data_IF_396000194775
#
_entry.id   IF_396000194775
#
_cell.length_a   1.000
_cell.length_b   1.000
_cell.length_c   1.000
_cell.angle_alpha   90.00
_cell.angle_beta   90.00
_cell.angle_gamma   90.00
#
_symmetry.space_group_name_H-M   'P 1'
#
loop_
_entity.id
_entity.type
_entity.pdbx_description
1 polymer ?
#
# COMPACT_ATOMS: atom_id res chain seq x y z
N UNK A 1 -10.10 29.18 -25.27
CA UNK A 1 -10.91 28.24 -25.49
C UNK A 1 -10.16 26.61 -26.06
N UNK A 2 -10.36 25.52 -24.99
CA UNK A 2 -10.17 24.38 -24.82
C UNK A 2 -10.66 23.44 -25.08
N UNK A 3 -10.59 22.79 -26.26
CA UNK A 3 -11.95 22.26 -26.65
C UNK A 3 -11.90 20.59 -26.18
N UNK A 4 -12.52 20.51 -25.38
CA UNK A 4 -12.58 19.02 -24.44
C UNK A 4 -13.40 17.72 -25.42
N UNK A 5 -12.22 17.26 -26.06
CA UNK A 5 -12.99 16.00 -26.82
C UNK A 5 -13.78 15.00 -25.77
N UNK A 6 -14.99 15.04 -26.45
CA UNK A 6 -15.77 14.23 -25.83
C UNK A 6 -15.85 12.81 -26.68
N UNK A 7 -15.77 11.48 -26.09
CA UNK A 7 -15.78 10.69 -26.72
C UNK A 7 -17.43 10.07 -25.97
N UNK A 8 -18.23 10.40 -26.99
CA UNK A 8 -19.29 10.14 -26.65
C UNK A 8 -19.89 9.05 -26.98
N UNK A 9 -19.99 8.14 -26.26
CA UNK A 9 -20.38 6.43 -26.13
C UNK A 9 -21.99 6.49 -25.52
N UNK A 10 -23.09 5.96 -26.83
CA UNK A 10 -24.78 6.71 -26.31
C UNK A 10 -25.19 5.26 -24.95
N UNK A 11 -25.60 6.30 -23.85
CA UNK A 11 -25.72 5.17 -23.05
C UNK A 11 -24.58 5.47 -21.44
N UNK A 12 -23.76 6.16 -21.50
CA UNK A 12 -22.89 6.48 -20.51
C UNK A 12 -22.56 7.83 -20.69
N UNK A 13 -22.63 8.77 -19.64
CA UNK A 13 -22.07 10.21 -19.77
C UNK A 13 -20.68 9.94 -18.34
N UNK A 14 -19.62 9.26 -19.10
CA UNK A 14 -18.41 9.39 -18.69
C UNK A 14 -17.95 10.82 -18.00
N UNK A 15 -18.95 11.39 -16.80
CA UNK A 15 -18.05 12.56 -16.00
C UNK A 15 -17.29 12.41 -15.93
N UNK A 16 -15.87 13.11 -16.28
CA UNK A 16 -14.36 13.11 -16.53
C UNK A 16 -14.30 13.21 -14.81
N UNK A 17 -14.12 12.03 -14.04
CA UNK A 17 -13.77 12.51 -12.67
C UNK A 17 -13.13 13.06 -12.24
N UNK A 18 -13.50 14.20 -11.73
CA UNK A 18 -12.91 15.22 -11.21
C UNK A 18 -11.86 14.41 -9.93
N UNK A 19 -10.63 15.03 -9.20
CA UNK A 19 -10.00 14.89 -8.49
C UNK A 19 -10.80 14.69 -7.13
N UNK A 20 -10.98 14.21 -6.02
CA UNK A 20 -12.14 13.86 -4.68
C UNK A 20 -11.64 14.95 -4.17
N UNK A 21 -10.35 15.77 -4.24
CA UNK A 21 -9.67 16.32 -3.01
C UNK A 21 -10.74 17.93 -3.52
N UNK A 22 -11.29 18.84 -2.77
CA UNK A 22 -12.12 19.66 -3.21
C UNK A 22 -11.57 21.10 -3.92
N UNK A 23 -10.09 21.06 -3.32
CA UNK A 23 -9.72 22.04 -3.66
C UNK A 23 -9.05 22.01 -5.25
N UNK A 24 -9.00 20.96 -5.49
CA UNK A 24 -8.20 20.39 -7.19
C UNK A 24 -9.16 20.46 -8.13
N UNK A 25 -8.76 21.46 -8.92
CA UNK A 25 -9.61 21.50 -10.42
C UNK A 25 -8.89 20.60 -11.81
N UNK A 26 -7.96 19.38 -10.96
CA UNK A 26 -7.57 18.60 -12.00
C UNK A 26 -7.89 16.93 -12.09
N UNK A 27 -8.41 16.43 -13.55
CA UNK A 27 -9.01 15.48 -14.06
C UNK A 27 -8.21 14.15 -13.07
N UNK A 28 -9.57 13.49 -12.29
CA UNK A 28 -8.21 12.06 -12.14
C UNK A 28 -7.88 11.78 -13.19
N UNK A 29 -7.04 10.48 -12.45
CA UNK A 29 -6.57 9.60 -13.66
C UNK A 29 -6.15 8.15 -12.94
N UNK A 30 -7.00 7.99 -11.77
CA UNK A 30 -6.90 6.82 -11.02
C UNK A 30 -7.86 6.93 -10.29
N UNK A 31 -8.38 5.55 -9.50
CA UNK A 31 -9.16 5.43 -8.53
C UNK A 31 -8.08 4.66 -7.13
N UNK A 32 -7.92 5.04 -6.43
CA UNK A 32 -7.04 4.67 -4.87
C UNK A 32 -7.72 3.57 -4.75
N UNK A 33 -7.00 2.69 -4.50
CA UNK A 33 -7.60 1.17 -4.12
C UNK A 33 -7.73 0.83 -2.91
N UNK A 34 -6.73 1.89 -1.71
CA UNK A 34 -7.08 1.79 -0.15
C UNK A 34 -8.43 2.63 0.38
N UNK A 35 -8.49 3.54 -0.50
CA UNK A 35 -9.88 4.68 -0.06
C UNK A 35 -10.78 4.50 -0.84
N UNK A 36 -10.41 4.14 -2.48
CA UNK A 36 -11.95 4.22 -2.84
C UNK A 36 -12.30 5.45 -4.14
N UNK A 37 -11.08 7.07 -3.54
CA UNK A 37 -11.27 7.82 -3.95
C UNK A 37 -10.66 8.09 -5.31
N UNK A 38 -11.55 8.81 -6.34
CA UNK A 38 -10.80 9.37 -7.39
C UNK A 38 -9.74 10.27 -6.84
N UNK A 39 -8.63 10.30 -7.69
CA UNK A 39 -7.28 11.35 -7.10
C UNK A 39 -6.33 11.61 -8.45
N UNK A 40 -6.24 12.65 -8.91
CA UNK A 40 -5.32 13.49 -10.11
C UNK A 40 -3.73 12.66 -9.85
N UNK A 41 -2.79 12.81 -10.47
CA UNK A 41 -1.77 12.34 -10.70
C UNK A 41 -0.67 12.34 -9.56
N UNK A 42 -0.82 13.65 -8.67
CA UNK A 42 -0.07 14.49 -7.64
C UNK A 42 -0.58 14.10 -6.32
N UNK A 43 -2.13 14.14 -6.20
CA UNK A 43 -2.72 13.81 -5.35
C UNK A 43 -2.56 12.13 -4.94
N UNK A 44 -2.78 11.07 -5.59
CA UNK A 44 -1.93 10.16 -5.67
C UNK A 44 -1.10 9.57 -5.58
N UNK A 45 -0.12 10.21 -5.67
CA UNK A 45 1.77 10.46 -5.50
C UNK A 45 1.33 10.99 -3.98
N UNK A 46 0.87 12.24 -3.74
CA UNK A 46 1.44 12.56 -2.02
C UNK A 46 0.50 11.59 -1.36
N UNK A 47 -0.57 10.91 -1.58
CA UNK A 47 -1.31 9.94 -0.83
C UNK A 47 -0.19 8.58 -0.29
N UNK A 48 0.44 7.96 -1.59
CA UNK A 48 1.43 7.15 -1.60
C UNK A 48 2.37 7.63 -0.33
N UNK A 49 3.19 8.43 -0.98
CA UNK A 49 4.37 9.46 0.19
C UNK A 49 4.04 9.49 1.52
N UNK A 50 2.49 9.64 1.99
CA UNK A 50 2.10 10.08 2.95
C UNK A 50 2.16 8.54 4.05
N UNK A 51 1.81 7.57 2.81
CA UNK A 51 1.27 6.11 3.62
C UNK A 51 2.89 5.05 3.96
N UNK A 52 3.69 5.89 2.82
CA UNK A 52 5.34 4.99 2.89
C UNK A 52 6.16 4.98 4.25
N UNK A 53 5.80 6.49 4.89
CA UNK A 53 6.91 6.69 6.15
C UNK A 53 6.25 5.83 7.58
N UNK A 54 5.00 5.40 7.49
CA UNK A 54 4.09 4.59 8.25
C UNK A 54 4.51 2.85 7.98
N UNK A 55 4.38 2.55 6.94
CA UNK A 55 4.81 1.18 6.58
C UNK A 55 5.82 0.61 6.76
N UNK A 56 6.88 1.51 6.44
CA UNK A 56 8.31 1.01 6.34
C UNK A 56 9.15 0.40 8.33
N UNK A 57 8.34 1.86 8.88
CA UNK A 57 9.15 1.05 10.16
C UNK A 57 8.42 -0.20 10.61
N UNK A 58 6.97 -0.38 10.40
CA UNK A 58 6.09 -1.81 10.69
C UNK A 58 6.64 -2.67 9.94
N UNK A 59 7.14 -3.02 9.00
CA UNK A 59 7.92 -3.68 7.85
C UNK A 59 9.52 -4.19 8.85
N UNK A 60 9.96 -3.14 9.41
CA UNK A 60 11.25 -3.49 10.10
C UNK A 60 11.08 -4.48 10.75
N UNK A 61 10.02 -3.78 11.79
CA UNK A 61 9.41 -4.97 13.26
C UNK A 61 9.10 -5.86 12.84
N UNK A 62 8.20 -5.93 11.74
CA UNK A 62 7.89 -7.56 11.67
C UNK A 62 9.07 -8.38 11.01
N UNK A 63 10.30 -7.97 10.29
CA UNK A 63 11.00 -8.82 9.91
C UNK A 63 12.28 -9.01 11.01
N UNK A 64 12.61 -7.78 12.06
CA UNK A 64 13.03 -8.13 13.20
C UNK A 64 12.51 -9.52 14.08
N UNK A 65 10.78 -9.36 13.56
CA UNK A 65 10.26 -10.57 14.82
C UNK A 65 10.39 -11.96 14.23
N UNK A 66 10.85 -11.70 13.11
CA UNK A 66 10.52 -13.14 12.25
C UNK A 66 11.89 -13.52 12.14
N UNK A 67 13.02 -12.90 12.38
CA UNK A 67 14.81 -13.49 12.74
C UNK A 67 14.46 -13.73 13.69
N UNK A 68 13.84 -12.94 15.03
CA UNK A 68 13.93 -13.82 16.38
C UNK A 68 13.28 -15.05 16.41
N UNK A 69 12.07 -14.88 15.80
CA UNK A 69 11.37 -16.61 15.85
C UNK A 69 12.38 -17.69 15.09
N UNK A 70 13.00 -16.98 14.10
CA UNK A 70 13.89 -18.52 13.51
C UNK A 70 15.02 -18.87 14.14
N UNK A 71 15.57 -17.76 15.09
CA UNK A 71 16.71 -17.96 15.40
C UNK A 71 16.32 -18.48 17.06
N UNK A 72 15.30 -18.45 17.53
CA UNK A 72 14.46 -19.13 18.61
C UNK A 72 14.14 -20.49 18.30
N UNK A 73 14.70 -21.33 17.22
CA UNK A 73 14.92 -22.38 17.12
C UNK A 73 14.97 -23.06 17.97
N UNK A 74 13.74 -23.76 18.44
CA UNK A 74 13.70 -25.18 19.66
C UNK A 74 14.36 -26.38 19.18
N UNK A 75 14.32 -26.68 18.08
CA UNK A 75 15.33 -27.24 17.75
C UNK A 75 17.07 -27.46 18.40
N UNK A 76 17.53 -26.34 18.24
CA UNK A 76 18.80 -26.30 18.83
C UNK A 76 19.12 -27.04 20.46
N UNK A 77 17.67 -26.25 21.16
CA UNK A 77 17.53 -25.89 22.80
C UNK A 77 16.97 -27.98 22.96
N UNK A 78 16.48 -28.56 22.02
CA UNK A 78 15.75 -29.47 22.14
C UNK A 78 16.97 -30.69 21.69
N UNK A 79 17.77 -30.48 21.07
CA UNK A 79 19.04 -31.50 20.52
C UNK A 79 20.11 -31.69 21.39
N UNK A 80 20.29 -30.20 22.06
CA UNK A 80 21.48 -29.97 23.45
C UNK A 80 20.65 -30.68 24.44
N UNK A 81 19.27 -30.69 24.88
CA UNK A 81 18.54 -31.63 25.59
C UNK A 81 18.77 -32.87 25.29
N UNK A 82 18.71 -33.83 24.16
CA UNK A 82 18.66 -34.89 24.20
C UNK A 82 19.95 -35.55 24.27
N UNK A 83 21.18 -34.48 23.63
CA UNK A 83 22.21 -34.82 23.66
C UNK A 83 22.79 -35.23 25.21
N UNK A 84 22.34 -34.26 26.06
CA UNK A 84 22.53 -34.56 27.72
C UNK A 84 22.22 -35.46 28.39
N UNK A 85 20.55 -35.93 27.44
CA UNK A 85 19.98 -37.31 28.24
C UNK A 85 20.45 -38.42 27.72
N UNK A 86 21.26 -38.80 26.99
CA UNK A 86 21.64 -39.90 26.08
C UNK A 86 23.90 -39.96 26.47
N UNK A 87 23.92 -38.89 27.18
CA UNK A 87 25.49 -39.46 27.60
C UNK A 87 25.16 -39.64 29.20
#
# INVERSE_FOLDING_TARGET
MFNTEYRVIPGLIIMPRTCAIEKCKRKSRSICSCCNKSLCHDHLKEHDDLNNPQLNPLINEFNKLDEQLKSSNTDKLTGDCRQKLVQ
#
